data_IF_954948236539
#
_entry.id   IF_954948236539
#
_cell.length_a   1.000
_cell.length_b   1.000
_cell.length_c   1.000
_cell.angle_alpha   90.00
_cell.angle_beta   90.00
_cell.angle_gamma   90.00
#
_symmetry.space_group_name_H-M   'P 1'
#
loop_
_entity.id
_entity.type
_entity.pdbx_description
1 polymer ?
#
# COMPACT_ATOMS: atom_id res chain seq x y z
N UNK A 1 5.02 -4.40 -18.48
CA UNK A 1 5.69 -3.14 -17.39
C UNK A 1 5.24 -3.43 -16.26
N UNK A 2 6.35 -3.14 -15.47
CA UNK A 2 5.67 -3.17 -13.87
C UNK A 2 4.77 -2.70 -13.29
N UNK A 3 3.97 -3.04 -12.42
CA UNK A 3 2.58 -2.74 -11.99
C UNK A 3 2.68 -1.65 -11.89
N UNK A 4 3.31 -0.61 -11.15
CA UNK A 4 2.92 0.96 -10.77
C UNK A 4 2.92 1.80 -11.74
N UNK A 5 4.44 1.50 -13.33
CA UNK A 5 5.16 2.22 -14.20
C UNK A 5 3.60 1.83 -15.25
N UNK A 6 2.81 0.88 -15.38
CA UNK A 6 1.83 0.61 -16.18
C UNK A 6 0.62 1.40 -15.62
N UNK A 7 0.41 1.38 -14.74
CA UNK A 7 -0.73 2.29 -13.95
C UNK A 7 -0.82 3.88 -14.23
N UNK A 8 0.98 4.41 -13.97
CA UNK A 8 1.11 6.15 -14.09
C UNK A 8 0.85 6.09 -15.74
N UNK A 9 1.05 4.90 -16.42
CA UNK A 9 1.13 5.41 -17.69
C UNK A 9 -0.28 5.34 -18.13
N UNK A 10 -1.36 4.18 -17.78
CA UNK A 10 -2.28 4.53 -18.16
C UNK A 10 -3.65 5.65 -17.64
N UNK A 11 -3.07 6.23 -16.74
CA UNK A 11 -3.50 7.30 -15.76
C UNK A 11 -2.33 8.27 -15.42
N UNK A 12 -2.02 9.74 -15.85
CA UNK A 12 -0.93 10.54 -15.34
C UNK A 12 -1.48 11.34 -14.09
N UNK A 13 -2.48 11.13 -13.86
CA UNK A 13 -3.09 11.62 -12.07
C UNK A 13 -2.87 11.21 -11.11
N UNK A 14 -2.92 9.97 -11.15
CA UNK A 14 -2.87 8.75 -10.48
C UNK A 14 -1.54 9.20 -9.48
N UNK A 15 -1.44 8.85 -8.74
CA UNK A 15 -0.27 8.48 -7.47
C UNK A 15 -0.35 7.13 -7.09
N UNK A 16 0.80 6.23 -6.67
CA UNK A 16 0.49 5.61 -6.57
C UNK A 16 1.83 4.99 -5.35
N UNK A 17 1.89 4.50 -4.57
CA UNK A 17 2.85 3.93 -3.53
C UNK A 17 3.08 2.28 -3.55
N UNK A 18 3.89 1.42 -3.46
CA UNK A 18 4.31 0.21 -2.56
C UNK A 18 3.60 0.02 -1.63
N UNK A 19 3.58 -1.50 -1.37
CA UNK A 19 2.90 -1.36 0.45
C UNK A 19 4.79 -1.42 0.74
N UNK A 20 4.63 -0.66 2.54
CA UNK A 20 5.56 -0.40 3.16
C UNK A 20 6.07 -1.55 3.91
N UNK A 21 7.04 -2.34 3.51
CA UNK A 21 7.44 -3.65 4.26
C UNK A 21 8.40 -3.08 5.77
N UNK A 22 8.32 -3.61 6.60
CA UNK A 22 9.55 -3.36 7.75
C UNK A 22 10.55 -3.78 7.80
N UNK A 23 11.78 -3.35 7.43
CA UNK A 23 12.78 -3.58 7.72
C UNK A 23 13.32 -3.08 9.30
N UNK A 24 13.58 -4.22 10.04
CA UNK A 24 14.50 -4.25 11.15
C UNK A 24 15.82 -3.63 11.44
N UNK A 25 15.53 -2.24 12.27
CA UNK A 25 16.74 -1.27 12.47
C UNK A 25 17.87 -2.59 12.94
N UNK A 26 17.79 -3.31 13.59
CA UNK A 26 18.97 -4.16 14.31
C UNK A 26 19.72 -5.21 13.32
N UNK A 27 18.57 -6.09 12.62
CA UNK A 27 18.84 -7.54 12.29
C UNK A 27 19.04 -7.16 10.56
N UNK A 28 18.26 -5.96 10.12
CA UNK A 28 18.08 -5.54 8.82
C UNK A 28 17.02 -6.92 7.77
N UNK A 29 16.58 -7.18 9.33
CA UNK A 29 15.77 -8.54 8.27
C UNK A 29 14.16 -7.66 7.76
N UNK A 30 13.53 -7.92 6.86
CA UNK A 30 11.96 -7.70 6.05
C UNK A 30 11.09 -8.10 6.80
N UNK A 31 10.24 -7.87 6.99
CA UNK A 31 8.83 -8.40 7.91
C UNK A 31 8.03 -7.76 6.91
N UNK A 32 7.30 -8.66 6.25
CA UNK A 32 6.48 -8.30 5.24
C UNK A 32 5.21 -8.13 5.48
N UNK A 33 4.04 -6.73 5.10
CA UNK A 33 3.17 -6.34 5.75
C UNK A 33 2.02 -6.73 5.18
N UNK A 34 0.97 -6.80 5.15
CA UNK A 34 -0.31 -6.43 4.74
C UNK A 34 -0.68 -5.47 4.06
N UNK A 35 -0.92 -5.45 3.00
CA UNK A 35 -1.67 -3.75 1.98
C UNK A 35 -2.82 -3.44 3.03
N UNK A 36 -2.32 -2.02 3.53
CA UNK A 36 -3.45 -1.12 3.85
C UNK A 36 -3.25 0.41 3.41
N UNK A 37 -4.58 0.88 4.10
CA UNK A 37 -4.42 2.64 3.17
C UNK A 37 -3.74 3.32 4.17
N UNK A 38 -3.20 4.74 3.72
CA UNK A 38 -2.67 5.17 5.03
C UNK A 38 -3.94 6.36 5.30
N UNK A 39 -3.97 6.83 6.57
CA UNK A 39 -4.99 7.46 6.94
C UNK A 39 -4.20 8.55 8.21
N UNK A 40 -4.74 9.58 8.55
CA UNK A 40 -4.48 10.10 10.19
C UNK A 40 -5.55 10.09 11.22
N UNK A 41 -5.09 9.85 12.00
CA UNK A 41 -6.00 11.04 13.40
C UNK A 41 -6.62 12.38 13.49
N UNK A 42 -6.94 12.33 14.80
CA UNK A 42 -7.70 14.16 14.51
C UNK A 42 -6.36 14.49 15.15
N UNK A 43 -4.86 14.72 15.57
CA UNK A 43 -3.73 14.74 15.67
C UNK A 43 -2.94 15.02 14.35
N UNK A 44 -2.84 14.41 13.67
CA UNK A 44 -2.73 14.60 12.12
C UNK A 44 -1.05 13.20 12.36
N UNK A 45 -1.45 12.03 13.06
CA UNK A 45 -0.77 10.84 13.34
C UNK A 45 -0.80 10.41 12.30
N UNK A 46 0.14 9.69 11.31
CA UNK A 46 -0.19 8.48 9.93
C UNK A 46 -0.89 7.36 11.23
N UNK A 47 -1.42 6.77 10.33
CA UNK A 47 -2.40 5.74 10.67
C UNK A 47 -2.13 4.41 9.19
N UNK A 48 -2.57 3.22 9.74
CA UNK A 48 -2.52 2.13 8.53
C UNK A 48 -4.07 2.17 9.16
N UNK A 49 -5.09 1.99 7.68
CA UNK A 49 -5.95 1.79 8.17
C UNK A 49 -6.31 0.37 7.22
N UNK A 50 -7.47 -0.55 7.19
CA UNK A 50 -7.82 -1.66 6.47
C UNK A 50 -8.48 -1.41 5.54
N UNK A 51 -8.46 -2.18 4.40
CA UNK A 51 -9.17 -1.95 3.31
C UNK A 51 -10.70 -2.38 3.17
N UNK A 52 -11.51 -1.45 1.89
CA UNK A 52 -12.62 -2.00 2.53
C UNK A 52 -12.93 -3.96 2.24
N UNK A 53 -13.89 -4.13 2.61
CA UNK A 53 -14.25 -5.46 2.39
C UNK A 53 -14.55 -6.00 1.02
N UNK A 54 -14.70 -5.61 0.23
CA UNK A 54 -14.78 -5.33 -1.75
C UNK A 54 -13.00 -6.09 -2.01
N UNK A 55 -12.35 -5.15 -1.34
CA UNK A 55 -10.83 -5.34 -2.54
C UNK A 55 -10.40 -6.78 -1.44
N UNK A 56 -10.82 -7.48 -0.35
CA UNK A 56 -10.26 -8.58 -0.05
C UNK A 56 -10.58 -9.62 -1.20
N UNK A 57 -11.82 -9.64 -2.01
CA UNK A 57 -12.97 -10.32 -2.45
C UNK A 57 -12.04 -10.37 -3.48
N UNK A 58 -11.46 -9.45 -4.22
CA UNK A 58 -10.85 -9.32 -5.56
C UNK A 58 -9.65 -10.57 -5.84
N UNK A 59 -9.17 -10.33 -4.78
CA UNK A 59 -8.00 -11.90 -4.05
C UNK A 59 -6.40 -11.60 -4.97
N UNK A 60 -6.95 -10.26 -5.61
CA UNK A 60 -5.88 -9.96 -6.34
C UNK A 60 -4.53 -8.64 -5.86
N UNK A 61 -3.26 -9.01 -5.05
CA UNK A 61 -3.12 -7.69 -4.47
C UNK A 61 -2.05 -6.59 -5.19
N UNK A 62 -2.21 -7.05 -7.03
CA UNK A 62 -1.78 -5.59 -7.78
C UNK A 62 -2.89 -4.63 -7.55
N UNK A 63 -3.91 -4.56 -7.32
CA UNK A 63 -5.13 -3.89 -7.43
C UNK A 63 -5.01 -2.92 -6.28
N UNK A 64 -5.05 -1.67 -6.56
CA UNK A 64 -5.31 -0.64 -5.97
C UNK A 64 -6.30 -0.69 -4.35
N UNK A 65 -5.73 -0.34 -3.33
CA UNK A 65 -6.83 -0.11 -2.26
C UNK A 65 -8.06 0.94 -2.18
#
# INVERSE_FOLDING_TARGET
>A
AEPLLARIKADRTVVLSPVFDKVLFDTLEVNEYIPSAHGFDWNLWCMYESFRPEWYQINDPSEPG
#
